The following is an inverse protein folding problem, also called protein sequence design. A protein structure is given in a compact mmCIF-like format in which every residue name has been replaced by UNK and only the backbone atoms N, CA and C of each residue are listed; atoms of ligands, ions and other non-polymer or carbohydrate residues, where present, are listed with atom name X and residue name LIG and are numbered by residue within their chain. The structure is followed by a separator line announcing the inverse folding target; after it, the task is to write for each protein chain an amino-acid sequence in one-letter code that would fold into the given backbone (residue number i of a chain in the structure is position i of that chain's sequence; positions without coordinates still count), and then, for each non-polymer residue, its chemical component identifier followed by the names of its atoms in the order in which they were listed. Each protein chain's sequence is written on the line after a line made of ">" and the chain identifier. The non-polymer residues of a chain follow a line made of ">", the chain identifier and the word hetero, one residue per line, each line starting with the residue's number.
data_IF_693563330471
#
_entry.id   IF_693563330471
#
_cell.length_a   1.000
_cell.length_b   1.000
_cell.length_c   1.000
_cell.angle_alpha   90.00
_cell.angle_beta   90.00
_cell.angle_gamma   90.00
#
_symmetry.space_group_name_H-M   'P 1'
#
loop_
_entity.id
_entity.type
_entity.pdbx_description
1 polymer ?
#
# COMPACT_ATOMS: atom_id res chain seq x y z
N UNK A 1 16.67 -8.29 12.06
CA UNK A 1 16.69 -8.39 10.67
C UNK A 1 17.07 -7.16 9.41
N UNK A 2 18.11 -7.61 8.78
CA UNK A 2 17.98 -6.85 7.29
C UNK A 2 17.37 -7.06 6.15
N UNK A 3 16.33 -5.63 6.14
CA UNK A 3 15.59 -5.80 5.25
C UNK A 3 15.39 -5.04 4.24
N UNK A 4 15.40 -5.73 2.67
CA UNK A 4 15.31 -4.90 1.35
C UNK A 4 13.88 -4.44 1.43
N UNK A 5 13.40 -2.80 1.13
CA UNK A 5 12.27 -2.36 1.08
C UNK A 5 12.53 -1.91 -0.65
N UNK A 6 11.84 -2.51 -1.45
CA UNK A 6 11.53 -1.67 -2.54
C UNK A 6 9.99 -0.73 -2.61
N UNK A 7 10.40 0.54 -3.34
CA UNK A 7 9.09 1.59 -3.25
C UNK A 7 9.18 1.90 -1.62
N UNK A 8 10.04 2.04 -0.87
CA UNK A 8 10.52 2.68 0.34
C UNK A 8 9.90 3.64 0.60
N UNK A 9 10.45 4.66 -0.66
CA UNK A 9 10.06 6.30 -0.59
C UNK A 9 8.40 6.45 -0.46
N UNK A 10 7.34 5.46 -1.40
CA UNK A 10 6.18 5.77 -1.25
C UNK A 10 5.32 5.99 0.51
N UNK A 11 4.19 6.06 -0.06
CA UNK A 11 3.27 6.15 1.01
C UNK A 11 3.15 4.90 2.07
N UNK A 12 2.86 3.30 2.12
CA UNK A 12 3.13 2.26 2.47
C UNK A 12 4.15 2.40 3.06
N UNK A 13 5.35 2.50 1.83
CA UNK A 13 6.86 2.10 2.31
C UNK A 13 7.39 3.00 3.72
N UNK A 14 7.26 4.49 3.08
CA UNK A 14 8.09 5.10 4.40
C UNK A 14 7.14 4.86 5.86
N UNK A 15 6.15 4.73 6.05
CA UNK A 15 5.34 4.18 6.96
C UNK A 15 5.81 2.47 7.89
N UNK A 16 6.12 1.98 6.85
CA UNK A 16 6.58 0.66 7.17
C UNK A 16 8.22 0.47 7.37
N UNK A 17 8.86 1.31 7.34
CA UNK A 17 10.19 2.45 7.42
C UNK A 17 10.33 2.57 8.95
N UNK A 18 9.11 2.85 9.60
CA UNK A 18 9.37 3.26 10.73
C UNK A 18 9.27 2.59 11.73
N UNK A 19 8.12 1.78 11.36
CA UNK A 19 7.61 0.25 12.24
C UNK A 19 8.65 -0.74 12.05
N UNK A 20 9.19 -0.58 11.04
CA UNK A 20 10.54 -1.90 10.90
C UNK A 20 11.65 -1.40 12.03
N UNK A 21 12.47 -0.14 11.89
CA UNK A 21 13.27 0.69 12.93
C UNK A 21 12.52 0.78 14.31
N UNK A 22 10.95 0.71 14.73
CA UNK A 22 10.84 0.83 15.95
C UNK A 22 10.42 -0.99 16.59
N UNK A 23 10.64 -2.13 15.86
CA UNK A 23 10.50 -3.40 16.43
C UNK A 23 12.07 -3.89 16.28
N UNK A 24 13.06 -3.10 15.65
CA UNK A 24 14.75 -3.12 16.10
C UNK A 24 15.37 -4.06 15.00
N UNK A 25 14.59 -3.65 13.68
CA UNK A 25 14.95 -4.72 12.07
C UNK A 25 15.95 -2.91 11.29
N UNK A 26 16.68 -3.56 10.61
CA UNK A 26 17.53 -2.25 9.60
C UNK A 26 16.60 -2.53 8.34
N UNK A 27 17.09 -1.57 7.92
CA UNK A 27 16.22 -1.50 6.35
C UNK A 27 17.15 -0.88 5.16
N UNK A 28 17.32 -1.55 3.85
CA UNK A 28 17.72 -0.49 3.12
C UNK A 28 16.42 -0.27 1.90
N UNK A 29 16.25 1.35 1.32
CA UNK A 29 15.40 1.05 0.31
C UNK A 29 15.97 0.96 -1.47
N UNK A 30 14.77 0.24 -1.57
CA UNK A 30 14.91 0.55 -3.31
C UNK A 30 13.80 1.41 -4.09
N UNK A 31 14.19 2.37 -4.42
CA UNK A 31 13.28 3.26 -5.04
C UNK A 31 13.39 4.50 -6.38
N UNK A 32 13.15 4.31 -7.25
CA UNK A 32 13.22 4.69 -8.74
C UNK A 32 12.84 6.55 -8.78
N UNK A 33 11.95 6.79 -7.56
CA UNK A 33 11.24 8.05 -7.30
C UNK A 33 10.37 8.62 -8.41
N UNK A 34 9.76 7.59 -9.63
CA UNK A 34 8.54 7.75 -10.99
C UNK A 34 7.70 8.46 -9.72
N UNK A 35 7.10 7.76 -8.90
CA UNK A 35 5.75 8.00 -7.70
C UNK A 35 5.97 8.89 -6.62
N UNK A 36 7.09 8.80 -6.17
CA UNK A 36 7.36 8.96 -5.14
C UNK A 36 8.14 10.34 -4.52
N UNK A 37 9.05 10.42 -3.30
CA UNK A 37 9.83 11.51 -3.30
C UNK A 37 10.45 11.44 -1.98
N UNK A 38 11.97 11.26 -2.15
CA UNK A 38 12.89 11.21 -1.37
C UNK A 38 13.02 12.01 0.06
N UNK A 39 11.91 13.12 0.33
CA UNK A 39 11.68 14.18 1.76
C UNK A 39 11.09 12.96 2.45
N UNK A 40 10.36 12.02 1.74
CA UNK A 40 9.75 11.03 2.84
C UNK A 40 10.63 10.51 3.58
N UNK A 41 11.41 9.94 2.73
CA UNK A 41 13.29 9.02 3.74
C UNK A 41 13.54 10.17 4.32
N UNK A 42 14.41 10.92 4.13
CA UNK A 42 14.58 12.35 4.95
C UNK A 42 13.99 12.56 6.16
N UNK A 43 12.05 12.45 6.20
CA UNK A 43 11.55 13.07 7.43
C UNK A 43 11.28 11.57 7.98
N UNK A 44 11.08 10.18 7.64
CA UNK A 44 11.37 9.61 8.38
C UNK A 44 12.70 9.38 9.21
N UNK A 45 14.01 9.30 8.47
CA UNK A 45 14.95 9.31 9.16
C UNK A 45 15.10 10.43 10.84
N UNK A 46 14.10 11.61 10.69
CA UNK A 46 13.79 12.39 11.45
C UNK A 46 13.25 11.90 12.36
N UNK A 47 12.12 11.01 12.13
CA UNK A 47 11.28 10.23 13.26
C UNK A 47 11.53 9.76 13.89
N UNK A 48 12.59 8.42 13.37
CA UNK A 48 12.84 7.58 13.80
C UNK A 48 14.90 7.70 14.60
N UNK A 49 15.03 9.07 14.79
CA UNK A 49 16.31 9.12 15.62
C UNK A 49 17.28 9.07 14.46
N UNK A 50 17.55 8.73 13.00
CA UNK A 50 18.68 8.20 12.53
C UNK A 50 19.30 9.56 11.84
N UNK A 51 20.73 9.66 11.22
CA UNK A 51 21.14 10.64 10.30
C UNK A 51 20.93 10.44 8.63
N UNK A 52 20.37 8.86 8.25
CA UNK A 52 19.59 8.76 7.12
C UNK A 52 18.91 7.30 6.70
N UNK A 53 18.41 7.34 6.62
CA UNK A 53 17.76 5.75 5.74
C UNK A 53 18.91 5.14 4.64
N UNK A 54 19.11 4.23 4.63
CA UNK A 54 20.11 3.75 3.47
C UNK A 54 19.26 3.88 2.37
N UNK A 55 19.22 4.23 1.54
CA UNK A 55 18.72 4.36 0.52
C UNK A 55 19.42 4.44 -1.44
N UNK A 56 18.94 3.42 -1.90
CA UNK A 56 19.57 3.50 -3.14
C UNK A 56 18.67 3.49 -4.67
N UNK A 57 18.88 4.78 -4.73
CA UNK A 57 17.82 5.13 -6.21
C UNK A 57 18.32 3.60 -7.59
N UNK A 58 17.24 3.08 -7.85
CA UNK A 58 17.25 2.32 -9.01
C UNK A 58 16.20 1.72 -9.35
N UNK A 59 15.78 1.16 -10.85
CA UNK A 59 14.57 0.77 -11.07
C UNK A 59 14.75 -1.07 -10.63
N UNK A 60 13.46 -1.45 -10.51
CA UNK A 60 13.23 -2.38 -9.73
C UNK A 60 13.49 -3.70 -11.34
N UNK A 61 13.54 -3.42 -12.56
CA UNK A 61 14.02 -3.92 -14.43
C UNK A 61 15.19 -3.90 -14.05
N UNK A 62 16.10 -2.85 -13.58
CA UNK A 62 17.65 -2.88 -13.55
C UNK A 62 18.26 -3.52 -13.10
N UNK A 63 18.24 -4.81 -13.55
CA UNK A 63 19.30 -6.20 -13.29
C UNK A 63 20.47 -6.01 -12.61
N UNK A 64 21.16 -5.00 -13.13
CA UNK A 64 22.22 -4.83 -13.03
C UNK A 64 22.77 -3.82 -11.80
N UNK A 65 21.94 -2.77 -11.67
CA UNK A 65 21.98 -1.81 -10.07
C UNK A 65 21.11 -3.08 -8.91
N UNK A 66 19.99 -3.82 -9.35
CA UNK A 66 20.04 -4.82 -7.83
C UNK A 66 20.77 -5.93 -7.91
N UNK A 67 21.39 -6.77 -8.76
CA UNK A 67 23.17 -7.46 -8.83
C UNK A 67 24.14 -6.27 -7.84
N UNK A 68 24.36 -5.09 -8.01
CA UNK A 68 25.26 -4.42 -7.75
C UNK A 68 24.55 -4.06 -5.71
N UNK A 69 23.74 -4.10 -5.94
CA UNK A 69 22.75 -3.73 -4.46
C UNK A 69 23.04 -5.07 -3.60
N UNK A 70 22.95 -6.77 -3.93
CA UNK A 70 22.82 -7.32 -3.39
C UNK A 70 24.50 -7.83 -2.82
N UNK A 71 25.43 -7.78 -4.21
CA UNK A 71 26.61 -7.83 -3.58
C UNK A 71 27.33 -7.34 -2.78
N UNK A 72 26.62 -6.06 -2.94
CA UNK A 72 27.21 -5.15 -1.09
C UNK A 72 26.27 -5.33 0.00
N UNK A 73 24.97 -6.34 0.23
CA UNK A 73 24.46 -5.98 1.26
C UNK A 73 23.69 -7.73 1.37
N UNK A 74 23.77 -8.14 2.58
CA UNK A 74 23.48 -9.22 2.92
C UNK A 74 21.98 -9.08 3.22
N UNK A 75 20.96 -9.76 2.35
CA UNK A 75 19.48 -9.03 3.06
C UNK A 75 18.43 -10.96 3.57
N UNK A 76 18.02 -10.43 4.68
CA UNK A 76 17.36 -11.69 5.60
C UNK A 76 16.41 -11.68 4.75
N UNK A 77 15.28 -10.44 4.53
CA UNK A 77 13.98 -10.52 3.66
C UNK A 77 13.95 -9.36 2.65
N UNK A 78 12.88 -9.71 2.05
CA UNK A 78 12.73 -8.41 0.75
C UNK A 78 11.01 -7.74 1.44
N UNK A 79 10.83 -6.58 1.69
CA UNK A 79 9.34 -6.40 1.74
C UNK A 79 9.45 -5.90 0.37
N UNK A 80 8.30 -6.04 -0.61
CA UNK A 80 8.24 -5.37 -2.00
C UNK A 80 6.82 -4.50 -2.37
N UNK A 81 6.58 -3.51 -2.18
CA UNK A 81 5.95 -2.38 -2.33
C UNK A 81 6.30 -1.87 -3.67
N UNK A 82 7.16 -1.62 -4.38
CA UNK A 82 7.13 -1.25 -5.85
C UNK A 82 6.27 -1.42 -6.73
N UNK A 83 5.68 -0.50 -7.30
CA UNK A 83 5.07 -0.94 -8.53
C UNK A 83 3.92 0.08 -8.90
N UNK A 84 3.44 0.33 -9.76
CA UNK A 84 2.16 0.77 -10.23
C UNK A 84 0.91 0.54 -9.53
N UNK A 85 0.21 1.78 -8.81
CA UNK A 85 -1.26 1.13 -8.51
C UNK A 85 -1.91 1.83 -8.92
N UNK A 86 -2.72 2.55 -9.82
CA UNK A 86 -3.18 3.65 -10.19
C UNK A 86 -4.21 2.90 -11.27
N UNK A 87 -5.48 2.68 -10.79
CA UNK A 87 -6.81 1.53 -11.11
C UNK A 87 -7.26 2.19 -12.63
N UNK A 88 -7.32 3.63 -12.46
CA UNK A 88 -8.14 4.84 -13.78
C UNK A 88 -6.44 4.04 -14.61
N UNK A 89 -5.57 4.62 -14.09
CA UNK A 89 -4.48 4.82 -15.53
C UNK A 89 -3.76 3.74 -15.57
N UNK A 90 -4.09 1.96 -15.03
CA UNK A 90 -3.84 1.12 -15.82
C UNK A 90 -4.93 0.80 -16.58
N UNK A 91 -6.23 0.97 -16.94
CA UNK A 91 -6.60 0.97 -18.43
C UNK A 91 -5.85 1.59 -19.46
N UNK A 92 -6.09 2.87 -18.96
CA UNK A 92 -5.09 3.79 -20.27
C UNK A 92 -3.99 3.39 -20.39
N UNK A 93 -3.04 3.15 -19.57
CA UNK A 93 -1.59 2.51 -19.94
C UNK A 93 -1.26 1.28 -19.14
N UNK A 94 -2.13 0.23 -20.03
CA UNK A 94 -1.93 -1.65 -19.36
C UNK A 94 -0.31 -1.85 -19.83
N UNK A 95 0.35 -1.45 -20.60
CA UNK A 95 1.59 -1.93 -20.98
C UNK A 95 2.73 -1.59 -20.13
N UNK A 96 2.71 -0.37 -19.79
CA UNK A 96 3.21 0.05 -18.51
C UNK A 96 2.99 -0.54 -16.88
N UNK A 97 1.99 -0.93 -17.15
CA UNK A 97 2.03 -1.92 -15.54
C UNK A 97 2.07 -3.54 -15.86
N UNK A 98 2.28 -3.93 -17.03
CA UNK A 98 2.66 -4.99 -16.91
C UNK A 98 4.24 -5.34 -17.18
N UNK A 99 4.90 -3.87 -17.85
CA UNK A 99 5.97 -4.12 -18.20
C UNK A 99 6.90 -3.99 -16.68
N UNK A 100 6.10 -2.74 -15.63
CA UNK A 100 7.12 -2.41 -14.75
C UNK A 100 6.37 -3.21 -13.73
N UNK A 101 5.15 -3.92 -13.51
CA UNK A 101 5.06 -4.70 -11.69
C UNK A 101 5.13 -5.89 -12.50
N UNK A 102 5.39 -6.87 -13.01
CA UNK A 102 5.31 -8.11 -13.75
C UNK A 102 6.79 -8.15 -13.99
N UNK A 103 7.49 -7.51 -14.79
CA UNK A 103 8.80 -7.88 -15.36
C UNK A 103 9.45 -7.52 -14.23
N UNK A 104 9.37 -6.23 -13.65
CA UNK A 104 10.13 -5.70 -12.49
C UNK A 104 10.42 -7.03 -11.10
N UNK A 105 9.30 -7.57 -11.14
CA UNK A 105 9.00 -7.93 -10.11
C UNK A 105 9.64 -9.51 -10.11
N UNK A 106 10.08 -9.94 -11.26
CA UNK A 106 10.57 -11.26 -11.81
C UNK A 106 11.97 -11.02 -11.96
N UNK A 107 12.59 -9.84 -12.50
CA UNK A 107 14.09 -9.17 -12.37
C UNK A 107 14.23 -9.24 -10.70
N UNK A 108 13.86 -8.29 -10.09
CA UNK A 108 13.86 -8.82 -8.18
C UNK A 108 14.05 -10.10 -7.64
N UNK A 109 13.32 -11.19 -7.99
CA UNK A 109 12.72 -12.51 -7.50
C UNK A 109 14.23 -13.40 -8.09
N UNK A 110 14.30 -13.19 -9.01
CA UNK A 110 15.48 -13.73 -9.97
C UNK A 110 17.15 -13.44 -9.28
N UNK A 111 16.84 -12.27 -8.90
CA UNK A 111 18.52 -11.53 -7.84
C UNK A 111 18.46 -11.96 -6.93
N UNK A 112 17.26 -12.02 -5.83
CA UNK A 112 17.39 -12.45 -4.62
C UNK A 112 17.14 -13.76 -4.55
N UNK A 113 17.11 -14.63 -5.48
CA UNK A 113 17.30 -15.81 -5.46
C UNK A 113 19.06 -16.64 -5.65
N UNK A 114 19.66 -15.62 -6.66
CA UNK A 114 20.78 -15.87 -7.01
C UNK A 114 21.75 -15.49 -6.35
N UNK A 115 21.54 -14.48 -4.97
CA UNK A 115 22.06 -14.25 -3.72
C UNK A 115 21.77 -14.55 -2.48
N UNK A 116 20.65 -15.88 -2.78
CA UNK A 116 20.04 -16.57 -1.69
C UNK A 116 19.38 -15.54 -0.69
N UNK A 117 18.90 -14.54 -0.55
CA UNK A 117 17.52 -14.05 -0.12
C UNK A 117 15.97 -14.90 -0.83
N UNK A 118 15.51 -15.66 -0.29
CA UNK A 118 14.48 -16.24 -0.83
C UNK A 118 13.40 -16.30 0.17
N UNK A 119 13.09 -15.25 1.03
CA UNK A 119 11.87 -14.25 1.50
C UNK A 119 11.74 -13.27 1.31
N UNK A 120 10.43 -13.17 1.00
CA UNK A 120 9.42 -12.03 0.04
C UNK A 120 8.60 -12.18 1.05
N UNK A 121 8.00 -10.75 1.00
CA UNK A 121 6.33 -10.01 1.45
C UNK A 121 5.98 -9.54 0.57
N UNK A 122 5.23 -9.68 -0.23
CA UNK A 122 4.62 -9.21 -1.36
C UNK A 122 3.26 -8.09 -1.16
N UNK A 123 3.17 -7.26 -1.58
CA UNK A 123 2.23 -5.98 -1.56
C UNK A 123 1.21 -6.82 -2.81
N UNK A 124 0.14 -7.12 -2.41
CA UNK A 124 -0.51 -7.40 -3.33
C UNK A 124 -1.87 -6.54 -2.51
N UNK A 125 -3.26 -6.71 -3.27
CA UNK A 125 -4.39 -6.03 -3.49
C UNK A 125 -5.96 -6.95 -3.19
N UNK A 126 -6.72 -6.16 -2.40
CA UNK A 126 -8.03 -6.81 -2.46
C UNK A 126 -8.76 -6.88 -3.46
N UNK A 127 -8.08 -6.29 -4.91
CA UNK A 127 -8.45 -6.07 -6.19
C UNK A 127 -8.45 -7.57 -6.41
N UNK A 128 -7.72 -8.56 -6.30
CA UNK A 128 -7.15 -10.08 -6.89
C UNK A 128 -9.09 -11.06 -6.44
N UNK A 129 -9.90 -10.12 -5.68
CA UNK A 129 -11.01 -11.13 -5.42
C UNK A 129 -12.27 -10.47 -6.38
N UNK A 130 -11.72 -9.76 -7.15
CA UNK A 130 -12.86 -9.34 -8.22
C UNK A 130 -13.71 -8.33 -7.66
N UNK A 131 -15.25 -9.21 -7.96
CA UNK A 131 -16.52 -9.03 -7.09
C UNK A 131 -16.34 -10.18 -6.95
N UNK A 132 -16.73 -9.90 -4.96
CA UNK A 132 -16.35 -11.27 -4.14
C UNK A 132 -17.82 -12.33 -4.21
N UNK A 133 -17.46 -13.61 -3.70
CA UNK A 133 -18.69 -14.16 -3.38
C UNK A 133 -19.46 -14.28 -2.34
N UNK A 134 -18.29 -13.97 -1.32
CA UNK A 134 -18.86 -13.47 0.21
C UNK A 134 -18.34 -12.40 1.04
N UNK A 135 -18.70 -11.46 1.45
CA UNK A 135 -18.61 -10.54 2.26
C UNK A 135 -19.35 -10.52 3.71
N UNK A 136 -17.90 -11.09 4.80
CA UNK A 136 -16.57 -10.28 5.09
C UNK A 136 -15.79 -10.95 4.39
N UNK A 137 -14.67 -10.75 3.33
CA UNK A 137 -13.71 -11.21 2.21
C UNK A 137 -12.96 -12.27 3.09
N UNK A 138 -12.80 -13.78 2.98
CA UNK A 138 -11.80 -14.40 3.83
C UNK A 138 -10.60 -14.69 2.58
N UNK A 139 -9.44 -15.37 2.99
CA UNK A 139 -8.04 -15.54 2.17
C UNK A 139 -9.22 -16.46 1.28
N UNK A 140 -9.97 -17.64 2.19
CA UNK A 140 -10.34 -18.85 0.74
C UNK A 140 -11.02 -18.17 0.05
N UNK A 141 -11.81 -17.13 -0.29
CA UNK A 141 -12.28 -16.81 -1.34
C UNK A 141 -11.70 -16.76 -2.27
N UNK A 142 -12.37 -17.55 -3.56
CA UNK A 142 -11.33 -17.72 -4.67
C UNK A 142 -11.07 -16.33 -5.50
N UNK A 143 -9.68 -16.07 -6.09
CA UNK A 143 -9.41 -14.73 -6.91
C UNK A 143 -10.55 -15.21 -7.93
N UNK A 144 -10.91 -13.84 -8.19
CA UNK A 144 -12.06 -13.48 -8.95
C UNK A 144 -11.18 -13.19 -10.52
N UNK A 145 -12.39 -12.32 -11.43
CA UNK A 145 -11.79 -11.79 -12.62
C UNK A 145 -11.77 -10.60 -12.07
N UNK A 146 -10.68 -9.72 -12.69
CA UNK A 146 -9.93 -8.42 -12.36
C UNK A 146 -10.71 -7.47 -13.01
N UNK A 147 -10.90 -6.52 -12.87
CA UNK A 147 -11.87 -5.78 -13.68
C UNK A 147 -10.67 -4.48 -14.15
N UNK A 148 -9.62 -4.45 -14.29
CA UNK A 148 -8.64 -3.93 -14.85
C UNK A 148 -7.23 -4.24 -14.85
N UNK A 149 -6.02 -3.77 -15.53
CA UNK A 149 -4.80 -4.22 -15.63
C UNK A 149 -4.16 -4.37 -14.35
N UNK A 150 -4.19 -3.08 -13.25
CA UNK A 150 -3.58 -3.11 -11.93
C UNK A 150 -4.13 -4.26 -11.11
N UNK A 151 -5.27 -4.91 -10.67
CA UNK A 151 -5.57 -5.75 -10.18
C UNK A 151 -5.21 -7.48 -10.79
N UNK A 152 -5.07 -7.16 -12.46
CA UNK A 152 -4.41 -8.58 -13.11
C UNK A 152 -2.56 -8.87 -12.59
N UNK A 153 -2.13 -7.46 -12.66
CA UNK A 153 -0.83 -7.56 -12.42
C UNK A 153 -0.47 -7.96 -10.91
N UNK A 154 -1.42 -7.48 -9.68
CA UNK A 154 -1.34 -8.75 -8.54
C UNK A 154 -1.46 -9.96 -8.52
N UNK A 155 -2.58 -10.49 -8.98
CA UNK A 155 -3.20 -11.78 -9.26
C UNK A 155 -1.90 -12.67 -9.92
N UNK A 156 -1.61 -11.91 -10.61
CA UNK A 156 -0.77 -12.80 -11.98
C UNK A 156 0.72 -13.38 -10.90
N UNK A 157 1.20 -11.83 -10.09
CA UNK A 157 2.01 -11.96 -9.26
C UNK A 157 2.07 -12.83 -7.93
N UNK A 158 0.86 -12.95 -7.69
CA UNK A 158 0.56 -13.92 -6.21
C UNK A 158 0.55 -15.62 -7.22
N UNK A 159 0.32 -15.79 -8.66
CA UNK A 159 0.65 -16.79 -8.80
C UNK A 159 1.94 -17.57 -9.31
N UNK A 160 2.84 -16.54 -9.56
CA UNK A 160 3.66 -16.37 -9.90
C UNK A 160 4.83 -16.52 -8.71
N UNK A 161 4.75 -16.01 -7.32
CA UNK A 161 5.00 -16.66 -6.12
C UNK A 161 4.92 -18.00 -5.64
N UNK A 162 3.50 -18.09 -5.85
CA UNK A 162 3.46 -19.34 -5.24
C UNK A 162 3.88 -20.73 -6.13
N UNK A 163 4.19 -20.55 -7.39
CA UNK A 163 4.69 -21.17 -7.90
C UNK A 163 5.93 -21.64 -8.37
N UNK A 164 6.86 -20.33 -7.27
CA UNK A 164 8.35 -20.47 -7.53
C UNK A 164 8.34 -21.18 -6.45
N UNK A 165 7.27 -20.97 -5.14
CA UNK A 165 7.65 -21.13 -3.64
C UNK A 165 7.20 -22.81 -3.93
N UNK A 166 6.43 -23.32 -4.46
CA UNK A 166 6.03 -24.45 -4.61
C UNK A 166 7.39 -25.56 -5.49
N UNK A 167 8.02 -24.97 -6.62
CA UNK A 167 8.99 -25.23 -7.01
C UNK A 167 10.24 -25.37 -6.07
N UNK A 168 10.33 -24.41 -4.81
CA UNK A 168 11.59 -24.51 -4.72
C UNK A 168 11.05 -24.27 -3.18
N UNK A 169 10.87 -24.89 -2.08
CA UNK A 169 10.54 -24.85 -0.70
C UNK A 169 11.37 -24.11 0.41
N UNK A 170 12.44 -23.97 -0.24
CA UNK A 170 13.01 -23.18 0.91
C UNK A 170 12.77 -21.22 0.56
N UNK A 171 11.77 -21.15 -0.47
CA UNK A 171 11.06 -19.75 -0.55
C UNK A 171 10.17 -19.47 0.69
N UNK A 172 10.45 -18.73 1.60
CA UNK A 172 8.93 -17.97 2.20
C UNK A 172 8.27 -16.88 2.03
N UNK A 173 7.28 -17.26 1.20
CA UNK A 173 6.27 -16.09 0.55
C UNK A 173 4.93 -15.94 1.16
N UNK A 174 4.96 -14.31 1.67
CA UNK A 174 3.86 -13.61 2.28
C UNK A 174 3.35 -12.90 1.33
N UNK A 175 2.04 -13.15 1.47
CA UNK A 175 0.85 -12.16 -0.12
C UNK A 175 -0.36 -11.82 1.04
N UNK A 176 0.26 -10.07 1.26
CA UNK A 176 -0.18 -9.41 2.14
C UNK A 176 -1.23 -8.76 1.17
N UNK A 177 -3.23 -9.00 1.61
CA UNK A 177 -3.89 -8.62 0.49
C UNK A 177 -4.90 -7.02 1.05
N UNK A 178 -4.43 -6.16 0.50
CA UNK A 178 -4.69 -4.85 1.17
C UNK A 178 -6.38 -4.54 1.09
N UNK A 179 -6.83 -3.83 1.57
CA UNK A 179 -7.57 -3.06 1.43
C UNK A 179 -7.16 -1.52 1.59
N UNK A 180 -8.01 -0.61 1.87
CA UNK A 180 -7.88 0.66 1.54
C UNK A 180 -7.05 1.46 2.22
N UNK A 181 -5.48 1.68 1.92
CA UNK A 181 -5.04 2.55 3.17
C UNK A 181 -5.37 3.62 3.32
N UNK A 182 -5.21 4.58 4.24
CA UNK A 182 -6.04 5.76 4.39
C UNK A 182 -4.81 6.60 6.01
N UNK A 183 -5.04 7.82 5.84
CA UNK A 183 -3.92 8.24 7.34
C UNK A 183 -3.06 8.50 6.88
N UNK A 184 -2.05 9.40 8.14
CA UNK A 184 -0.98 9.10 7.85
C UNK A 184 -0.08 8.71 9.53
N UNK A 185 1.17 9.58 9.59
CA UNK A 185 1.68 9.36 10.95
C UNK A 185 1.59 10.39 11.45
N UNK A 186 1.32 10.46 12.64
CA UNK A 186 0.86 11.47 13.78
C UNK A 186 1.62 12.47 13.80
N UNK A 187 2.88 12.58 13.57
CA UNK A 187 3.74 13.90 13.42
C UNK A 187 3.03 14.59 12.53
N UNK A 188 2.47 14.22 11.42
CA UNK A 188 2.37 15.04 10.41
C UNK A 188 3.07 15.81 9.76
N UNK A 189 4.24 14.79 9.05
CA UNK A 189 6.01 14.87 8.86
C UNK A 189 5.68 14.40 7.41
N UNK A 190 4.86 12.54 7.81
CA UNK A 190 4.99 11.72 6.36
C UNK A 190 3.05 11.23 6.10
N UNK A 191 2.74 11.47 5.19
CA UNK A 191 1.48 11.15 4.56
C UNK A 191 1.63 10.88 2.98
N UNK A 192 0.07 10.55 2.23
CA UNK A 192 0.03 10.27 0.86
C UNK A 192 0.24 11.33 -0.09
N UNK A 193 0.94 11.52 -0.96
CA UNK A 193 1.34 12.38 -1.71
C UNK A 193 1.78 12.10 -3.08
N UNK A 194 0.13 11.84 -4.17
CA UNK A 194 -0.32 11.34 -4.87
C UNK A 194 0.31 12.44 -5.99
N UNK A 195 0.96 11.79 -7.03
CA UNK A 195 1.57 13.14 -8.44
C UNK A 195 0.20 13.18 -9.16
N UNK A 196 0.02 14.28 -9.47
CA UNK A 196 -1.65 14.84 -10.12
C UNK A 196 -2.32 15.01 -9.20
N UNK A 197 -3.40 14.59 -9.64
CA UNK A 197 -5.07 14.40 -9.39
C UNK A 197 -4.98 12.83 -8.48
N UNK A 198 -5.55 13.32 -7.28
CA UNK A 198 -5.70 11.79 -6.52
C UNK A 198 -6.42 10.63 -7.12
N UNK A 199 -6.15 9.66 -7.12
CA UNK A 199 -7.16 8.60 -7.62
C UNK A 199 -7.61 7.67 -6.46
N UNK A 200 -7.57 8.20 -4.99
CA UNK A 200 -7.64 7.76 -3.53
C UNK A 200 -8.68 8.99 -3.21
N UNK A 201 -9.50 8.08 -2.59
CA UNK A 201 -11.04 9.33 -1.93
C UNK A 201 -10.20 10.43 -0.24
N UNK A 202 -9.26 9.75 0.10
CA UNK A 202 -8.57 10.28 1.29
C UNK A 202 -7.73 11.36 0.58
N UNK A 203 -6.56 11.25 0.27
CA UNK A 203 -6.05 12.77 -0.36
C UNK A 203 -7.10 13.74 -1.26
N UNK A 204 -8.26 12.92 -1.93
CA UNK A 204 -8.91 13.95 -2.46
C UNK A 204 -9.68 14.49 -2.08
N UNK A 205 -10.13 14.25 -0.94
CA UNK A 205 -11.10 15.24 0.63
C UNK A 205 -10.34 15.88 1.11
N UNK A 206 -8.65 15.53 1.74
CA UNK A 206 -8.01 16.73 1.94
C UNK A 206 -7.85 17.78 0.95
N UNK A 207 -6.99 17.44 -0.07
CA UNK A 207 -7.10 18.28 -1.30
C UNK A 207 -8.43 19.29 -1.12
N UNK A 208 -9.60 18.61 -1.12
CA UNK A 208 -10.52 19.46 -1.27
C UNK A 208 -10.68 20.51 0.00
N UNK A 209 -10.32 19.97 1.14
CA UNK A 209 -10.59 20.83 2.86
C UNK A 209 -9.41 21.83 2.81
N UNK A 210 -7.90 21.85 1.96
CA UNK A 210 -7.12 22.59 2.19
C UNK A 210 -7.53 23.65 0.94
N UNK A 211 -8.46 23.47 0.11
CA UNK A 211 -8.82 24.40 -1.12
C UNK A 211 -8.04 24.35 -2.04
N UNK A 212 -7.38 23.07 -2.70
CA UNK A 212 -6.78 22.90 -3.70
C UNK A 212 -7.61 22.58 -5.12
N UNK A 213 -8.46 21.91 -4.17
CA UNK A 213 -9.94 21.98 -5.30
C UNK A 213 -10.81 22.13 -4.86
N UNK A 214 -12.40 22.57 -5.58
CA UNK A 214 -12.95 22.86 -5.59
C UNK A 214 -14.54 22.32 -4.79
N UNK A 215 -14.17 20.37 -5.33
CA UNK A 215 -15.30 19.61 -4.54
C UNK A 215 -14.56 18.12 -4.48
N UNK A 216 -15.79 17.22 -4.34
CA UNK A 216 -15.15 16.30 -4.13
C UNK A 216 -16.26 15.32 -5.02
N UNK A 217 -16.05 14.88 -6.30
CA UNK A 217 -16.81 13.80 -6.60
C UNK A 217 -17.17 12.47 -6.37
N UNK A 218 -18.26 12.55 -6.05
CA UNK A 218 -19.02 10.94 -5.23
C UNK A 218 -19.48 10.53 -6.70
N UNK A 219 -18.87 9.01 -6.33
CA UNK A 219 -19.24 8.26 -7.96
C UNK A 219 -20.18 7.21 -7.32
N UNK A 220 -21.77 7.23 -7.69
CA UNK A 220 -23.22 6.84 -7.36
C UNK A 220 -23.54 7.04 -6.17
N UNK A 221 -24.76 7.11 -6.27
CA UNK A 221 -25.67 7.18 -4.54
C UNK A 221 -26.51 6.01 -5.02
N UNK A 222 -26.47 5.52 -5.78
CA UNK A 222 -27.89 3.90 -5.90
C UNK A 222 -27.87 2.84 -5.86
N UNK A 223 -26.41 2.64 -5.13
CA UNK A 223 -25.35 1.50 -4.80
C UNK A 223 -26.59 0.91 -3.63
N UNK A 224 -26.98 -0.05 -3.60
CA UNK A 224 -27.46 -1.17 -2.68
C UNK A 224 -26.82 -1.13 -0.94
N UNK A 225 -26.42 0.21 -0.36
CA UNK A 225 -25.73 0.39 0.85
C UNK A 225 -26.51 1.04 2.03
N UNK A 226 -26.36 1.24 2.71
CA UNK A 226 -27.12 1.83 3.81
C UNK A 226 -27.49 3.56 3.09
N UNK A 227 -26.44 4.21 2.13
CA UNK A 227 -26.45 5.29 1.76
C UNK A 227 -26.39 6.02 0.39
N UNK A 228 -26.73 5.11 -0.05
CA UNK A 228 -26.49 4.38 -1.27
C UNK A 228 -24.97 4.84 -1.81
N UNK A 229 -23.47 5.19 -1.48
CA UNK A 229 -22.33 5.03 -1.74
C UNK A 229 -21.62 3.96 -1.47
N UNK A 230 -20.84 3.37 -2.35
CA UNK A 230 -19.99 2.59 -2.16
C UNK A 230 -18.80 2.52 -0.96
N UNK A 231 -19.69 1.07 -0.32
CA UNK A 231 -18.53 0.83 1.26
C UNK A 231 -17.20 -0.07 0.27
N UNK A 232 -16.26 0.83 1.26
CA UNK A 232 -14.92 0.03 1.70
C UNK A 232 -14.49 -0.27 2.68
N UNK A 233 -13.31 -1.20 3.22
CA UNK A 233 -12.50 -1.36 4.44
C UNK A 233 -11.52 -0.44 4.17
N UNK A 234 -11.27 0.51 4.70
CA UNK A 234 -10.40 1.76 5.52
C UNK A 234 -9.66 1.19 6.47
N UNK A 235 -8.18 0.96 6.14
CA UNK A 235 -7.20 0.58 7.33
C UNK A 235 -5.87 1.78 6.93
N UNK A 236 -5.93 2.05 8.62
CA UNK A 236 -4.95 2.84 8.78
C UNK A 236 -3.41 2.66 8.10
N UNK A 237 -2.70 3.76 7.86
CA UNK A 237 -1.22 3.22 6.62
C UNK A 237 -0.30 2.38 7.79
N UNK A 238 -0.53 3.05 9.13
CA UNK A 238 0.13 2.84 10.60
C UNK A 238 -0.06 1.44 10.99
N UNK A 239 -0.98 0.75 10.82
CA UNK A 239 -1.44 -0.50 11.24
C UNK A 239 -1.36 -1.68 10.16
N UNK A 240 -1.55 -1.11 8.69
CA UNK A 240 -1.05 -1.44 7.38
C UNK A 240 0.78 -1.66 7.65
N UNK A 241 1.10 -0.56 8.05
CA UNK A 241 2.62 -0.78 8.11
C UNK A 241 2.93 -1.81 9.22
N UNK A 242 2.47 -1.69 10.33
CA UNK A 242 2.78 -2.72 11.28
C UNK A 242 2.35 -4.22 11.01
N UNK A 243 0.98 -4.23 10.16
CA UNK A 243 0.97 -5.67 9.46
C UNK A 243 1.91 -6.58 8.76
N UNK A 244 3.21 -5.66 8.03
CA UNK A 244 4.42 -6.16 7.71
C UNK A 244 5.51 -6.50 8.32
N UNK A 245 5.43 -5.55 9.38
CA UNK A 245 6.05 -6.23 10.74
C UNK A 245 5.91 -7.40 11.42
N UNK A 246 4.74 -7.52 11.41
CA UNK A 246 3.95 -8.67 12.05
C UNK A 246 4.41 -10.19 10.97
N UNK A 247 3.86 -9.89 9.86
CA UNK A 247 4.43 -10.86 8.40
C UNK A 247 5.49 -11.05 8.59
N UNK A 248 6.80 -10.62 9.05
CA UNK A 248 8.36 -11.00 9.28
C UNK A 248 8.34 -12.51 10.09
N UNK A 249 7.40 -12.40 11.01
CA UNK A 249 6.97 -13.55 12.32
C UNK A 249 6.71 -14.77 11.25
N UNK A 250 6.03 -14.38 9.94
CA UNK A 250 5.80 -15.83 9.41
C UNK A 250 7.10 -16.43 8.93
N UNK A 251 7.70 -15.11 7.96
CA UNK A 251 9.00 -15.62 8.01
C UNK A 251 10.09 -16.60 8.79
N UNK A 252 9.99 -15.98 9.98
CA UNK A 252 10.92 -16.45 10.65
C UNK A 252 10.57 -18.06 11.19
N UNK A 253 9.37 -18.24 11.23
CA UNK A 253 8.68 -19.71 11.48
C UNK A 253 8.80 -20.44 10.02
N UNK A 254 9.62 -19.77 9.07
CA UNK A 254 9.68 -20.78 7.56
C UNK A 254 7.91 -20.91 7.15
N UNK A 255 7.23 -20.06 6.96
CA UNK A 255 6.12 -20.35 6.63
C UNK A 255 5.59 -20.56 5.23
N UNK A 256 6.74 -20.83 4.35
CA UNK A 256 6.47 -21.92 3.06
C UNK A 256 5.41 -20.43 2.40
N UNK A 257 4.10 -20.74 1.90
CA UNK A 257 3.12 -20.31 1.79
C UNK A 257 1.95 -19.30 3.05
N UNK A 258 2.04 -18.26 2.33
CA UNK A 258 1.25 -17.35 3.61
C UNK A 258 0.28 -16.43 2.50
N UNK A 259 -1.15 -16.60 3.06
CA UNK A 259 -1.82 -15.59 2.40
C UNK A 259 -2.51 -14.84 3.64
N UNK A 260 -2.65 -13.34 3.47
CA UNK A 260 -3.15 -12.52 4.81
C UNK A 260 -4.13 -11.03 4.27
N UNK A 261 -5.34 -11.54 4.39
CA UNK A 261 -5.73 -9.95 4.53
C UNK A 261 -5.60 -8.70 5.72
N UNK A 262 -5.10 -7.87 5.04
CA UNK A 262 -5.01 -6.37 5.98
C UNK A 262 -6.05 -5.69 5.61
N UNK A 263 -7.22 -5.38 6.44
CA UNK A 263 -7.73 -4.67 6.59
C UNK A 263 -8.82 -4.55 8.20
N UNK A 264 -9.82 -3.37 8.38
CA UNK A 264 -10.69 -3.81 9.34
C UNK A 264 -11.52 -4.55 9.95
N UNK A 265 -11.99 -5.23 9.22
CA UNK A 265 -13.03 -5.89 9.06
C UNK A 265 -14.52 -5.26 8.83
N UNK A 266 -14.22 -3.88 8.88
CA UNK A 266 -15.48 -2.66 8.73
C UNK A 266 -15.41 -2.14 7.39
N UNK A 267 -16.26 -1.81 7.00
CA UNK A 267 -16.94 -1.50 5.89
C UNK A 267 -17.60 0.16 6.21
N UNK A 268 -16.97 1.55 5.73
CA UNK A 268 -17.35 2.15 5.66
C UNK A 268 -17.95 3.04 4.02
N UNK A 269 -18.92 3.35 3.92
CA UNK A 269 -19.29 4.86 2.71
C UNK A 269 -18.55 5.52 2.56
N UNK A 270 -18.38 6.26 1.32
CA UNK A 270 -17.92 7.14 0.93
C UNK A 270 -18.47 8.40 1.57
N UNK A 271 -19.69 8.27 1.74
CA UNK A 271 -20.30 9.78 2.83
C UNK A 271 -19.91 9.01 4.07
N UNK A 272 -19.96 7.98 4.94
CA UNK A 272 -19.20 8.02 5.75
C UNK A 272 -17.55 8.55 6.66
N UNK A 273 -17.00 8.34 5.57
CA UNK A 273 -15.77 9.11 5.13
C UNK A 273 -15.93 10.80 5.10
N UNK A 274 -16.50 11.25 4.26
CA UNK A 274 -16.86 12.43 4.52
C UNK A 274 -17.38 13.13 5.69
N UNK A 275 -17.95 12.26 6.28
CA UNK A 275 -19.10 13.58 7.98
C UNK A 275 -18.03 12.79 9.02
N UNK A 276 -17.41 11.92 8.70
CA UNK A 276 -16.40 11.74 9.80
C UNK A 276 -15.32 12.89 9.78
N UNK A 277 -14.35 13.25 8.49
CA UNK A 277 -13.62 14.24 7.97
C UNK A 277 -14.47 15.51 8.82
N UNK A 278 -15.06 15.94 8.03
CA UNK A 278 -15.77 16.47 8.80
C UNK A 278 -16.36 17.10 10.37
N UNK A 279 -16.77 15.99 10.82
CA UNK A 279 -16.92 15.97 12.17
C UNK A 279 -15.99 16.20 13.26
N UNK A 280 -14.67 15.05 12.83
CA UNK A 280 -13.60 15.36 13.39
C UNK A 280 -12.40 16.51 13.15
N UNK A 281 -12.52 17.01 11.70
CA UNK A 281 -11.48 18.51 11.88
C UNK A 281 -12.31 19.40 11.38
N UNK A 282 -13.47 19.40 11.86
CA UNK A 282 -14.37 20.68 11.63
C UNK A 282 -14.54 21.63 10.24
N UNK A 283 -13.50 20.93 9.18
CA UNK A 283 -13.90 21.53 7.48
C UNK A 283 -14.66 20.88 7.06
N UNK A 284 -15.28 21.42 6.40
CA UNK A 284 -16.21 21.41 4.95
C UNK A 284 -15.53 20.81 4.42
N UNK A 285 -16.54 19.53 3.49
CA UNK A 285 -15.76 19.07 1.99
C UNK A 285 -17.44 19.00 1.48
N UNK A 286 -17.41 20.08 0.33
CA UNK A 286 -18.43 20.31 -0.85
C UNK A 286 -18.09 18.79 -1.51
N UNK A 287 -19.16 18.27 -2.09
CA UNK A 287 -19.46 17.16 -2.94
C UNK A 287 -20.24 17.31 -3.76
N UNK A 288 -20.12 16.78 -5.08
CA UNK A 288 -21.61 16.27 -6.06
C UNK A 288 -21.52 14.82 -6.29
N UNK A 289 -22.71 14.75 -6.77
CA UNK A 289 -22.90 13.21 -7.21
C UNK A 289 -22.66 13.03 -8.33
N UNK A 290 -21.66 12.09 -9.06
CA UNK A 290 -21.74 11.38 -9.88
C UNK A 290 -22.14 10.09 -10.66
N UNK A 291 -21.97 9.90 -11.84
CA UNK A 291 -22.23 8.78 -12.06
C UNK A 291 -21.39 7.68 -11.66
N UNK A 292 -22.12 6.50 -11.89
CA UNK A 292 -21.15 5.54 -11.20
C UNK A 292 -19.63 5.11 -12.31
N UNK A 293 -18.66 4.64 -11.81
CA UNK A 293 -17.61 4.28 -12.89
C UNK A 293 -17.62 2.74 -12.89
N UNK A 294 -16.85 2.78 -14.16
CA UNK A 294 -17.02 1.34 -14.72
C UNK A 294 -16.17 0.19 -13.80
N UNK A 295 -16.79 -0.68 -13.27
CA UNK A 295 -15.86 -1.95 -12.58
C UNK A 295 -15.61 -1.45 -10.95
N UNK A 296 -16.79 -0.31 -10.60
CA UNK A 296 -16.43 -0.55 -8.99
C UNK A 296 -18.00 -1.33 -8.44
N UNK A 297 -17.34 -1.97 -7.51
CA UNK A 297 -18.60 -2.80 -6.89
C UNK A 297 -19.55 -2.00 -5.40
N UNK A 298 -20.24 -2.54 -4.94
CA UNK A 298 -20.82 -1.55 -3.93
C UNK A 298 -20.76 -1.92 -2.53
N UNK A 299 -19.71 -2.93 -1.94
CA UNK A 299 -18.97 -3.64 -1.12
C UNK A 299 -18.68 -4.33 -1.00
N UNK A 300 -16.87 -3.80 -0.38
CA UNK A 300 -15.86 -4.78 -0.14
C UNK A 300 -15.12 -4.43 1.20
N UNK A 301 -15.38 -5.41 2.23
CA UNK A 301 -14.51 -5.26 3.36
C UNK A 301 -13.86 -6.84 3.10
N UNK A 302 -13.07 -6.49 4.99
CA UNK A 302 -11.93 -7.99 4.75
C UNK A 302 -12.50 -8.46 5.92
N UNK A 303 -12.27 -9.66 6.47
CA UNK A 303 -12.37 -10.58 7.40
C UNK A 303 -10.65 -10.82 8.13
N UNK A 304 -10.33 -10.04 9.13
CA UNK A 304 -9.28 -10.14 9.06
C UNK A 304 -8.81 -11.58 9.85
N UNK A 305 -9.67 -12.32 11.02
CA UNK A 305 -9.43 -12.69 11.62
C UNK A 305 -8.01 -13.50 11.21
N UNK A 306 -7.91 -14.22 10.38
CA UNK A 306 -6.50 -15.14 10.12
C UNK A 306 -5.35 -14.29 9.99
N UNK A 307 -5.01 -13.06 9.70
CA UNK A 307 -3.88 -12.11 10.47
C UNK A 307 -3.78 -12.18 11.57
N UNK A 308 -5.11 -11.52 12.61
CA UNK A 308 -4.96 -11.50 14.19
C UNK A 308 -4.86 -13.08 14.95
N UNK A 309 -5.36 -14.30 14.26
CA UNK A 309 -4.84 -15.38 14.85
C UNK A 309 -3.40 -15.72 14.30
N UNK A 310 -2.92 -15.81 13.58
CA UNK A 310 -1.64 -16.20 12.86
C UNK A 310 -0.52 -15.37 12.91
N UNK A 311 -0.62 -13.97 13.20
CA UNK A 311 0.45 -13.12 13.08
C UNK A 311 0.60 -12.23 14.20
N UNK A 312 -0.88 -12.35 15.38
CA UNK A 312 -1.07 -11.47 16.41
C UNK A 312 -1.27 -10.10 15.51
N UNK A 313 -1.64 -10.16 14.92
CA UNK A 313 -1.61 -8.60 14.21
C UNK A 313 -3.40 -8.23 14.25
N UNK A 314 -3.91 -6.83 14.55
CA UNK A 314 -4.65 -6.37 15.01
C UNK A 314 -4.95 -4.70 14.09
N UNK A 315 -5.44 -4.41 13.40
CA UNK A 315 -6.23 -3.26 12.95
C UNK A 315 -6.55 -2.20 14.47
N UNK A 316 -6.03 -1.17 15.03
CA UNK A 316 -6.13 -0.47 16.28
C UNK A 316 -6.57 0.73 16.16
N UNK A 317 -6.80 1.34 15.30
CA UNK A 317 -7.01 2.47 14.71
C UNK A 317 -8.41 2.70 13.98
N UNK A 318 -9.32 3.63 14.86
CA UNK A 318 -10.92 4.14 13.93
C UNK A 318 -10.82 5.07 12.94
N UNK A 319 -11.85 4.97 12.34
CA UNK A 319 -12.08 6.25 11.05
C UNK A 319 -11.95 7.55 12.03
N UNK A 320 -12.28 7.84 12.72
CA UNK A 320 -11.66 9.24 13.51
C UNK A 320 -10.20 9.81 13.49
N UNK A 321 -9.51 8.40 14.19
CA UNK A 321 -7.99 8.45 13.95
C UNK A 321 -7.41 9.00 12.37
N UNK A 322 -7.81 8.06 11.07
CA UNK A 322 -7.95 8.22 9.95
C UNK A 322 -8.05 9.01 9.43
N UNK A 323 -9.03 9.91 9.65
CA UNK A 323 -9.37 11.61 9.41
C UNK A 323 -8.34 12.31 9.56
N UNK A 324 -8.61 12.31 10.93
CA UNK A 324 -7.67 13.10 11.94
C UNK A 324 -5.89 13.19 11.42
N UNK A 325 -5.20 12.59 11.23
CA UNK A 325 -3.81 12.10 10.76
C UNK A 325 -3.83 12.29 9.28
N UNK A 326 -5.07 11.89 8.37
CA UNK A 326 -4.47 12.32 7.12
C UNK A 326 -4.94 14.20 7.15
N UNK A 327 -5.61 14.46 7.67
CA UNK A 327 -5.88 15.83 7.79
C UNK A 327 -4.47 16.66 8.57
N UNK A 328 -4.15 16.04 9.73
CA UNK A 328 -3.17 16.83 9.99
C UNK A 328 -1.88 16.89 8.88
N UNK A 329 -1.64 15.24 8.17
CA UNK A 329 -0.91 15.38 7.24
C UNK A 329 -0.98 16.87 6.13
N UNK A 330 -2.22 17.05 5.57
CA UNK A 330 -2.63 17.92 4.57
C UNK A 330 -2.02 18.93 4.96
N UNK A 331 -2.73 19.31 6.41
CA UNK A 331 -2.82 21.08 6.56
C UNK A 331 -1.19 21.14 7.16
N UNK A 332 -0.28 20.03 7.39
CA UNK A 332 1.22 20.64 7.53
C UNK A 332 2.19 20.83 6.53
N UNK A 333 1.43 20.19 5.35
CA UNK A 333 1.67 20.07 4.08
C UNK A 333 0.77 20.55 3.08
N UNK A 334 0.00 21.78 2.40
CA UNK A 334 -0.81 22.38 1.55
C UNK A 334 -0.06 21.26 0.02
N UNK A 335 0.89 21.80 0.04
CA UNK A 335 1.68 21.36 -1.61
C UNK A 335 1.66 19.61 -1.31
N UNK A 336 2.16 19.40 -0.33
CA UNK A 336 2.59 18.01 -0.28
C UNK A 336 4.42 17.92 0.46
N UNK A 337 4.80 17.37 -0.37
CA UNK A 337 6.46 17.08 -0.21
C UNK A 337 7.34 18.53 -1.09
N UNK A 338 7.83 18.84 -0.54
CA UNK A 338 8.81 20.12 -1.34
C UNK A 338 9.01 19.58 -2.66
N UNK A 339 8.95 20.44 -3.82
CA UNK A 339 9.44 19.91 -5.04
C UNK A 339 10.71 19.70 -5.11
N UNK A 340 11.41 18.57 -5.92
CA UNK A 340 12.46 18.12 -5.97
C UNK A 340 13.46 19.30 -6.64
N UNK A 341 13.74 20.09 -5.23
CA UNK A 341 15.41 20.52 -6.52
C UNK A 341 16.28 19.74 -6.97
N UNK A 342 16.80 19.90 -8.12
CA UNK A 342 17.64 18.84 -8.70
C UNK A 342 18.74 19.51 -7.63
N UNK A 343 18.94 18.35 -6.45
CA UNK A 343 20.59 17.97 -6.39
C UNK A 343 21.14 17.49 -7.17
N UNK A 344 22.20 17.92 -7.79
CA UNK A 344 23.03 17.61 -8.86
C UNK A 344 24.13 16.51 -7.98
#
# INVERSE_FOLDING_TARGET
>A
MNILVTGGAGFIGSHTLIELYKAGHTAVVVDNLSNSNPESLRRVAEIIGVDQVPFFKADIRDREALQRLFASNRFDACIHFAGLKAVGESVEKPWEYYENNISGTLVLVDVMRRHGCKNIIFSSSATVYGDPAEIPITEQCPKGQCTNPYGWTKSMLEQVLMDIQKADPEWNVVLLRYFNPVGAHESGLIGENPNGIPNNLMPYITQVAVGKRPELGVFGNDYPTHDGTGVRDYIHVVDLANGHVCALKAIERKCGLAVYNLGTGRGYSVLDMVKAFERVNGVKVPYTIKPRRAGDIATCYSNPAKAEKELGWKAKYGIDQMVRDSWNWQKKNPEGYPVKTNVQ
#
